data_IF_323364964618
#
_entry.id   IF_323364964618
#
_cell.length_a   1.000
_cell.length_b   1.000
_cell.length_c   1.000
_cell.angle_alpha   90.00
_cell.angle_beta   90.00
_cell.angle_gamma   90.00
#
_symmetry.space_group_name_H-M   'P 1'
#
loop_
_entity.id
_entity.type
_entity.pdbx_description
1 polymer ?
#
# COMPACT_ATOMS: atom_id res chain seq x y z
N UNK A 1 10.01 31.17 -3.44
CA UNK A 1 11.06 30.40 -2.27
C UNK A 1 10.41 30.06 -1.17
N UNK A 2 10.39 32.11 -0.84
CA UNK A 2 9.74 32.01 0.44
C UNK A 2 8.49 30.95 1.09
N UNK A 3 7.32 30.76 -0.15
CA UNK A 3 6.35 29.85 -0.18
C UNK A 3 6.64 28.65 0.60
N UNK A 4 7.55 27.85 -0.49
CA UNK A 4 8.39 26.77 -0.31
C UNK A 4 8.85 26.58 0.71
N UNK A 5 9.63 27.32 1.32
CA UNK A 5 10.52 27.38 2.68
C UNK A 5 9.31 27.49 3.65
N UNK A 6 8.27 28.40 3.44
CA UNK A 6 6.76 28.15 4.38
C UNK A 6 6.44 26.84 4.53
N UNK A 7 5.91 26.16 3.38
CA UNK A 7 5.54 24.52 3.29
C UNK A 7 6.20 23.41 3.75
N UNK A 8 8.13 24.21 3.74
CA UNK A 8 8.93 22.96 4.18
C UNK A 8 8.34 23.66 6.05
N UNK A 9 8.65 24.36 6.42
CA UNK A 9 8.39 24.67 7.86
C UNK A 9 7.37 24.06 8.72
N UNK A 10 6.14 24.77 7.91
CA UNK A 10 4.90 24.00 8.18
C UNK A 10 5.08 22.66 8.02
N UNK A 11 5.69 21.56 7.20
CA UNK A 11 6.01 20.01 7.46
C UNK A 11 7.08 19.58 8.21
N UNK A 12 8.08 20.93 9.37
CA UNK A 12 9.13 20.58 9.94
C UNK A 12 8.55 20.99 11.53
N UNK A 13 7.33 21.76 11.27
CA UNK A 13 7.13 22.17 12.94
C UNK A 13 6.18 20.71 13.38
N UNK A 14 5.44 20.05 12.78
CA UNK A 14 4.98 18.56 13.34
C UNK A 14 5.96 17.68 13.62
N UNK A 15 7.34 17.71 13.87
CA UNK A 15 8.36 16.98 13.84
C UNK A 15 9.01 17.19 14.78
N UNK A 16 8.18 17.95 15.98
CA UNK A 16 8.56 18.08 17.46
C UNK A 16 9.30 16.96 18.22
N UNK A 17 10.50 16.93 18.93
CA UNK A 17 11.10 16.02 19.96
C UNK A 17 11.22 14.69 19.27
N UNK A 18 12.34 14.28 18.54
CA UNK A 18 12.93 13.30 19.05
C UNK A 18 14.34 13.65 19.22
N UNK A 19 14.05 13.28 20.94
CA UNK A 19 15.32 13.00 21.63
C UNK A 19 16.97 12.45 20.77
N UNK A 20 17.88 13.56 20.77
CA UNK A 20 19.28 13.09 20.92
C UNK A 20 19.52 11.61 21.82
N UNK A 21 19.88 10.89 22.14
CA UNK A 21 20.30 9.73 22.85
C UNK A 21 21.91 9.37 22.41
N UNK A 22 22.49 10.11 23.48
CA UNK A 22 24.15 10.14 23.10
C UNK A 22 24.23 9.08 23.65
N UNK A 23 24.94 8.22 22.38
CA UNK A 23 25.48 6.62 22.53
C UNK A 23 27.17 6.93 23.14
N UNK A 24 26.93 6.73 24.84
CA UNK A 24 28.29 6.28 25.66
C UNK A 24 28.95 5.40 25.14
N UNK A 25 29.87 5.68 24.84
CA UNK A 25 31.04 4.61 24.53
C UNK A 25 31.03 3.41 25.70
N UNK A 26 31.06 2.15 25.62
CA UNK A 26 32.43 1.62 26.82
C UNK A 26 33.07 0.75 26.46
N UNK A 27 34.03 -0.04 27.17
CA UNK A 27 35.34 -0.17 26.01
C UNK A 27 35.20 -1.67 25.69
N UNK A 28 35.82 -1.87 25.12
CA UNK A 28 35.86 -4.31 24.75
C UNK A 28 37.09 -4.00 25.41
N UNK A 29 37.27 -5.62 25.94
CA UNK A 29 38.36 -5.93 26.50
C UNK A 29 38.22 -7.70 26.30
N UNK A 30 39.39 -8.04 25.12
CA UNK A 30 39.33 -9.86 25.00
C UNK A 30 39.57 -10.41 23.88
N UNK A 31 40.55 -10.16 23.11
CA UNK A 31 41.88 -11.25 22.54
C UNK A 31 40.79 -12.38 21.92
N UNK A 32 40.72 -12.80 20.51
CA UNK A 32 41.38 -13.24 19.88
C UNK A 32 41.66 -13.50 17.96
N UNK A 33 42.85 -14.03 17.44
CA UNK A 33 43.14 -13.04 16.33
C UNK A 33 42.92 -13.71 14.78
N UNK A 34 42.34 -12.71 13.78
CA UNK A 34 42.61 -12.74 12.54
C UNK A 34 42.56 -13.86 11.79
N UNK A 35 41.93 -14.29 10.40
CA UNK A 35 41.40 -13.13 9.27
C UNK A 35 40.38 -13.85 8.39
N UNK A 36 39.94 -13.37 7.77
CA UNK A 36 39.16 -13.96 6.26
C UNK A 36 37.83 -14.69 6.09
N UNK A 37 36.94 -13.49 5.86
CA UNK A 37 35.88 -13.06 4.68
C UNK A 37 34.41 -12.33 5.01
N UNK A 38 34.67 -11.80 4.23
CA UNK A 38 33.36 -10.76 3.89
C UNK A 38 32.19 -11.25 4.60
N UNK A 39 31.37 -11.38 5.81
CA UNK A 39 30.47 -11.70 6.39
C UNK A 39 29.46 -10.81 5.96
N UNK A 40 28.11 -11.28 5.13
CA UNK A 40 27.65 -10.00 4.72
C UNK A 40 25.99 -10.18 6.37
N UNK A 41 25.37 -8.91 6.22
CA UNK A 41 24.79 -8.80 7.38
C UNK A 41 23.44 -9.45 7.91
N UNK A 42 23.26 -10.95 6.50
CA UNK A 42 22.36 -11.53 6.77
C UNK A 42 22.49 -12.91 7.78
N UNK A 43 20.82 -12.93 8.57
CA UNK A 43 20.74 -13.81 9.47
C UNK A 43 19.16 -14.67 9.44
N UNK A 44 19.59 -15.43 9.69
CA UNK A 44 17.81 -16.58 10.06
C UNK A 44 17.67 -16.09 11.59
N UNK A 45 16.99 -15.34 11.73
CA UNK A 45 16.52 -15.95 12.96
C UNK A 45 14.81 -15.97 13.62
N UNK A 46 14.50 -16.50 14.99
CA UNK A 46 13.32 -16.93 15.43
C UNK A 46 12.86 -17.10 16.55
N UNK A 47 11.82 -17.17 17.57
CA UNK A 47 11.62 -17.52 18.75
C UNK A 47 10.84 -18.72 18.86
N UNK A 48 11.17 -19.31 19.63
CA UNK A 48 10.34 -21.01 19.90
C UNK A 48 9.80 -20.25 21.01
N UNK A 49 8.04 -21.07 20.87
CA UNK A 49 7.38 -20.98 21.92
C UNK A 49 6.66 -22.58 22.38
N UNK A 50 6.41 -22.28 23.39
CA UNK A 50 5.58 -23.52 23.70
C UNK A 50 4.18 -23.10 23.56
N UNK A 51 3.61 -24.92 24.06
CA UNK A 51 1.91 -24.98 23.62
C UNK A 51 1.26 -23.59 24.83
N UNK A 52 2.25 -23.11 26.14
CA UNK A 52 1.52 -22.20 26.91
C UNK A 52 2.11 -21.49 26.51
N UNK A 53 2.75 -20.98 25.52
CA UNK A 53 3.21 -19.49 25.16
C UNK A 53 4.66 -19.13 25.80
N UNK A 54 4.96 -19.87 26.78
CA UNK A 54 6.36 -20.12 27.55
C UNK A 54 7.41 -19.75 26.42
N UNK A 55 8.54 -19.38 26.39
CA UNK A 55 9.37 -19.58 26.08
C UNK A 55 10.43 -21.12 26.10
N UNK A 56 10.18 -21.55 25.36
CA UNK A 56 11.38 -23.07 24.96
C UNK A 56 13.19 -22.44 24.68
N UNK A 57 13.88 -22.86 25.51
CA UNK A 57 15.42 -22.63 25.74
C UNK A 57 15.77 -23.92 25.68
N UNK A 58 17.74 -23.80 24.56
CA UNK A 58 17.96 -25.12 24.65
C UNK A 58 18.33 -25.90 23.82
N UNK A 59 16.82 -25.56 22.28
CA UNK A 59 16.77 -26.29 21.25
C UNK A 59 17.78 -25.99 20.03
N UNK A 60 18.41 -27.07 19.29
CA UNK A 60 19.41 -26.88 18.51
C UNK A 60 18.69 -26.62 17.21
N UNK A 61 18.92 -25.10 16.10
CA UNK A 61 18.57 -25.17 14.47
C UNK A 61 19.80 -24.83 13.91
N UNK A 62 19.61 -25.50 13.24
CA UNK A 62 20.77 -26.17 11.56
C UNK A 62 20.25 -25.48 10.68
N UNK A 63 20.80 -24.67 10.32
CA UNK A 63 20.50 -24.27 8.26
C UNK A 63 21.76 -25.11 7.45
N UNK A 64 21.16 -25.21 6.54
CA UNK A 64 21.65 -25.95 5.30
C UNK A 64 21.32 -25.40 3.91
N UNK A 65 22.61 -25.46 3.04
CA UNK A 65 22.80 -25.00 1.67
C UNK A 65 23.55 -26.23 1.36
N UNK A 66 22.58 -26.46 -0.11
CA UNK A 66 22.90 -28.04 -1.08
C UNK A 66 23.45 -28.84 -0.31
N UNK A 67 22.83 -28.88 1.35
CA UNK A 67 23.50 -30.24 1.01
C UNK A 67 24.51 -30.23 2.47
N UNK A 68 25.27 -29.06 2.81
CA UNK A 68 25.93 -28.51 3.72
C UNK A 68 25.63 -27.78 4.57
N UNK A 69 25.77 -27.60 5.97
CA UNK A 69 25.83 -26.96 7.04
C UNK A 69 26.34 -26.27 6.86
N UNK A 70 25.76 -24.80 6.90
CA UNK A 70 26.25 -23.18 6.96
C UNK A 70 26.22 -22.73 7.98
N UNK A 71 25.19 -22.78 9.02
CA UNK A 71 25.51 -22.48 10.51
C UNK A 71 24.50 -23.26 11.43
N UNK A 72 24.77 -23.24 12.86
CA UNK A 72 23.58 -23.51 13.66
C UNK A 72 23.75 -22.90 14.85
N UNK A 73 22.37 -22.98 15.62
CA UNK A 73 22.36 -21.97 16.73
C UNK A 73 21.53 -22.66 17.78
N UNK A 74 21.79 -22.37 19.13
CA UNK A 74 20.74 -22.71 20.25
C UNK A 74 19.60 -21.50 20.59
N UNK A 75 18.95 -21.61 20.95
CA UNK A 75 18.01 -21.00 21.52
C UNK A 75 18.09 -20.51 22.81
N UNK A 76 18.27 -19.32 23.30
CA UNK A 76 18.64 -18.73 24.53
C UNK A 76 17.01 -18.76 25.28
N UNK A 77 17.27 -18.66 26.71
CA UNK A 77 16.17 -18.26 28.19
C UNK A 77 14.72 -17.57 27.33
N UNK A 78 14.64 -16.63 26.78
CA UNK A 78 13.66 -15.58 26.30
C UNK A 78 13.52 -17.07 25.00
N UNK A 79 13.93 -17.74 24.15
CA UNK A 79 13.44 -18.53 23.12
C UNK A 79 13.85 -18.13 21.89
N UNK A 80 14.65 -17.28 22.17
CA UNK A 80 15.55 -16.58 20.82
C UNK A 80 16.55 -17.39 19.97
N UNK A 81 16.86 -17.38 18.97
CA UNK A 81 17.68 -18.10 18.19
C UNK A 81 18.20 -17.23 17.13
N UNK A 82 19.44 -17.44 16.47
CA UNK A 82 19.96 -16.56 15.35
C UNK A 82 21.13 -17.51 15.08
N UNK A 83 21.09 -17.57 13.59
CA UNK A 83 22.01 -17.77 12.54
C UNK A 83 22.92 -17.12 11.43
N UNK A 84 23.47 -16.57 11.30
CA UNK A 84 24.63 -15.08 10.82
C UNK A 84 24.80 -16.28 9.44
N UNK A 85 24.62 -15.89 8.03
CA UNK A 85 24.95 -16.47 7.25
C UNK A 85 25.87 -16.00 6.23
N UNK A 86 26.60 -17.07 5.86
CA UNK A 86 27.64 -16.48 4.78
C UNK A 86 27.17 -15.64 3.53
N UNK A 87 25.63 -16.05 2.92
CA UNK A 87 25.37 -15.16 1.61
C UNK A 87 24.02 -15.42 1.77
N UNK A 88 23.36 -14.23 0.47
CA UNK A 88 22.13 -14.26 0.40
C UNK A 88 21.77 -15.68 -0.26
N UNK A 89 20.83 -16.46 -0.44
CA UNK A 89 20.13 -17.61 -1.15
C UNK A 89 19.17 -18.27 -0.54
N UNK A 90 18.85 -19.72 -0.83
CA UNK A 90 17.91 -20.60 -0.40
C UNK A 90 18.47 -21.33 0.62
N UNK A 91 18.21 -21.68 1.66
CA UNK A 91 18.74 -22.52 2.83
C UNK A 91 17.03 -23.42 3.74
N UNK A 92 17.74 -24.75 4.05
CA UNK A 92 16.81 -25.53 4.53
C UNK A 92 16.98 -25.45 6.27
N UNK A 93 15.94 -25.42 7.43
CA UNK A 93 16.76 -25.04 8.34
C UNK A 93 16.06 -26.65 8.83
N UNK A 94 16.60 -27.05 9.91
CA UNK A 94 16.64 -28.41 10.86
C UNK A 94 16.92 -27.96 12.24
N UNK A 95 15.31 -28.40 12.67
CA UNK A 95 15.42 -28.25 14.27
C UNK A 95 15.64 -29.66 14.72
N UNK A 96 16.43 -29.85 16.07
CA UNK A 96 16.86 -31.03 16.34
C UNK A 96 15.48 -31.13 17.25
N UNK A 97 14.65 -32.02 17.10
CA UNK A 97 13.52 -32.78 17.92
C UNK A 97 13.85 -32.99 19.32
N UNK A 98 15.18 -33.76 19.00
CA UNK A 98 15.85 -34.55 20.30
C UNK A 98 16.40 -33.31 21.41
N UNK A 99 16.38 -32.25 21.44
CA UNK A 99 16.76 -31.22 21.75
C UNK A 99 15.26 -30.28 22.64
N UNK A 100 14.19 -30.34 21.90
CA UNK A 100 12.81 -30.28 22.56
C UNK A 100 12.39 -30.92 24.08
N UNK A 101 11.59 -30.22 25.48
CA UNK A 101 11.38 -30.43 26.01
C UNK A 101 10.64 -31.14 26.30
N UNK A 102 10.36 -32.34 27.12
CA UNK A 102 9.23 -33.39 26.98
C UNK A 102 8.18 -32.94 27.60
N UNK A 103 7.25 -33.24 26.12
CA UNK A 103 5.95 -33.07 26.06
C UNK A 103 5.29 -32.00 24.98
N UNK A 104 6.40 -31.62 24.34
CA UNK A 104 6.04 -30.63 23.04
C UNK A 104 6.88 -31.71 21.88
N UNK A 105 6.28 -31.32 20.65
CA UNK A 105 6.05 -31.69 19.61
C UNK A 105 5.95 -30.67 18.24
N UNK A 106 6.74 -30.76 17.01
CA UNK A 106 6.36 -29.67 16.44
C UNK A 106 4.11 -29.75 15.84
N UNK A 107 4.25 -28.95 15.17
CA UNK A 107 2.32 -28.89 15.07
C UNK A 107 2.40 -29.76 13.63
N UNK A 108 3.16 -30.02 12.52
CA UNK A 108 3.05 -30.65 11.42
C UNK A 108 3.78 -31.85 11.41
N UNK A 109 3.36 -32.95 11.09
CA UNK A 109 4.55 -34.30 10.48
C UNK A 109 5.36 -33.93 9.23
N UNK A 110 6.75 -33.88 9.94
CA UNK A 110 7.83 -33.49 8.92
C UNK A 110 8.04 -32.12 9.15
N UNK A 111 7.53 -30.92 10.24
CA UNK A 111 7.62 -29.51 10.81
C UNK A 111 8.76 -29.25 11.60
N UNK A 112 9.68 -30.23 11.42
CA UNK A 112 11.15 -29.94 11.87
C UNK A 112 12.09 -29.77 10.93
N UNK A 113 11.29 -29.37 9.24
CA UNK A 113 12.19 -29.01 8.83
C UNK A 113 11.56 -28.42 7.83
N UNK A 114 11.87 -26.70 7.79
CA UNK A 114 11.35 -26.23 7.03
C UNK A 114 12.51 -25.77 5.83
N UNK A 115 11.94 -26.43 4.36
CA UNK A 115 12.73 -26.14 3.09
C UNK A 115 12.56 -24.55 2.35
N UNK A 116 13.50 -24.47 1.66
CA UNK A 116 13.12 -23.25 0.36
C UNK A 116 13.06 -21.90 1.32
N UNK A 117 13.76 -22.11 2.47
CA UNK A 117 13.88 -20.31 3.30
C UNK A 117 14.73 -19.64 2.59
N UNK A 118 13.91 -18.33 1.83
CA UNK A 118 14.87 -17.40 0.75
C UNK A 118 15.32 -16.56 1.60
N UNK A 119 16.72 -15.96 1.66
CA UNK A 119 17.08 -14.96 2.03
C UNK A 119 17.61 -13.75 1.76
N UNK A 120 17.11 -12.39 1.03
CA UNK A 120 17.61 -11.74 0.19
C UNK A 120 19.16 -10.85 1.15
N UNK A 121 19.78 -10.34 0.43
CA UNK A 121 21.19 -9.44 0.59
C UNK A 121 20.67 -7.93 1.59
N UNK A 122 21.40 -8.60 2.62
CA UNK A 122 21.16 -7.26 3.75
C UNK A 122 19.67 -7.76 4.72
N UNK A 123 19.42 -8.73 4.44
CA UNK A 123 17.95 -9.11 5.33
C UNK A 123 17.97 -10.37 6.39
N UNK A 124 17.35 -10.06 7.71
CA UNK A 124 17.50 -10.56 8.60
C UNK A 124 15.74 -11.46 8.44
N UNK A 125 15.75 -12.89 8.42
CA UNK A 125 14.84 -12.99 8.07
C UNK A 125 14.33 -13.80 8.83
N UNK A 126 12.92 -13.80 9.91
CA UNK A 126 11.92 -14.58 11.03
C UNK A 126 11.56 -15.61 10.56
N UNK A 127 12.20 -17.13 10.76
CA UNK A 127 11.34 -18.04 10.80
C UNK A 127 10.55 -18.91 12.18
N UNK A 128 9.45 -18.91 11.84
CA UNK A 128 8.56 -19.41 12.84
C UNK A 128 8.32 -21.10 12.93
N UNK A 129 9.11 -21.99 14.23
CA UNK A 129 8.74 -23.52 14.07
C UNK A 129 7.22 -23.57 15.02
N UNK A 130 6.11 -24.19 15.15
CA UNK A 130 4.81 -24.40 15.64
C UNK A 130 4.96 -25.52 16.55
N UNK A 131 4.96 -25.04 17.77
CA UNK A 131 5.15 -26.07 18.28
C UNK A 131 3.59 -26.35 19.56
N UNK A 132 3.17 -27.82 19.19
CA UNK A 132 1.58 -28.27 20.26
C UNK A 132 1.92 -29.34 21.22
N UNK A 133 1.42 -28.94 21.91
CA UNK A 133 1.61 -30.42 23.01
C UNK A 133 1.50 -31.78 22.29
N UNK A 134 2.37 -32.61 22.62
CA UNK A 134 2.28 -33.85 22.64
C UNK A 134 0.91 -34.51 22.34
N UNK A 135 -0.09 -34.21 23.02
CA UNK A 135 -1.49 -34.50 23.36
C UNK A 135 -2.06 -34.13 22.04
N UNK A 136 -1.70 -33.26 21.81
CA UNK A 136 -2.48 -32.91 20.31
C UNK A 136 -2.25 -33.66 19.37
N UNK A 137 -2.88 -33.83 18.21
CA UNK A 137 -2.76 -34.59 17.05
C UNK A 137 -1.67 -33.45 16.16
N UNK A 138 -0.27 -34.77 15.84
CA UNK A 138 0.13 -33.76 14.76
C UNK A 138 -0.74 -33.66 13.35
N UNK A 139 -0.98 -32.07 12.77
CA UNK A 139 -1.10 -32.15 11.36
C UNK A 139 -0.07 -32.66 10.81
N UNK A 140 -0.97 -32.83 9.44
CA UNK A 140 -0.23 -33.08 7.85
C UNK A 140 0.24 -31.96 7.42
N UNK A 141 2.11 -31.87 7.18
CA UNK A 141 2.58 -30.65 6.23
C UNK A 141 1.71 -30.40 4.98
N UNK A 142 1.43 -29.39 5.58
CA UNK A 142 0.25 -28.77 4.29
C UNK A 142 1.71 -28.92 2.99
N UNK A 143 0.52 -29.83 1.52
CA UNK A 143 1.41 -29.80 0.85
C UNK A 143 2.00 -31.04 0.68
N UNK A 144 2.23 -31.99 1.54
CA UNK A 144 2.37 -33.67 1.03
C UNK A 144 1.19 -34.49 0.78
N UNK A 145 0.80 -34.68 -0.57
CA UNK A 145 -0.47 -35.66 -0.81
C UNK A 145 0.03 -37.09 -0.36
N UNK A 146 -0.11 -37.84 0.06
CA UNK A 146 -0.49 -39.32 0.15
C UNK A 146 -1.18 -40.01 -0.75
N UNK A 147 -0.77 -41.06 -1.55
CA UNK A 147 -1.54 -42.01 -2.51
C UNK A 147 -2.51 -42.83 -1.79
N UNK A 148 -3.26 -43.36 -2.14
CA UNK A 148 -4.80 -44.37 -2.00
C UNK A 148 -4.18 -45.24 -1.73
N UNK A 149 -5.06 -45.92 -0.43
CA UNK A 149 -5.11 -47.20 -0.36
C UNK A 149 -6.71 -47.32 0.44
N UNK A 150 -7.75 -48.33 -0.25
CA UNK A 150 -9.12 -48.68 0.16
C UNK A 150 -9.53 -49.30 0.76
N UNK A 151 -10.65 -49.43 1.51
CA UNK A 151 -11.04 -50.22 2.57
C UNK A 151 -12.41 -49.57 3.38
N UNK A 152 -13.33 -50.34 3.27
CA UNK A 152 -15.14 -49.98 3.83
C UNK A 152 -15.10 -50.34 4.93
N UNK A 153 -15.87 -49.20 5.90
CA UNK A 153 -17.17 -49.59 6.69
C UNK A 153 -16.33 -48.73 7.99
N UNK A 154 -17.50 -48.65 8.67
CA UNK A 154 -19.07 -47.65 8.55
C UNK A 154 -19.43 -46.59 9.43
N UNK A 155 -20.39 -45.85 8.46
CA UNK A 155 -21.54 -45.02 8.87
C UNK A 155 -21.75 -44.71 10.91
N UNK A 156 -21.41 -43.36 11.34
CA UNK A 156 -22.43 -42.82 12.50
C UNK A 156 -22.36 -41.01 12.15
N UNK A 157 -23.52 -40.94 11.89
CA UNK A 157 -23.82 -39.44 11.73
C UNK A 157 -24.03 -38.86 13.14
N UNK A 158 -23.01 -37.81 13.17
CA UNK A 158 -23.65 -36.20 12.90
C UNK A 158 -22.70 -34.89 12.86
N UNK A 159 -23.01 -34.23 12.09
CA UNK A 159 -22.98 -32.95 12.41
C UNK A 159 -21.64 -31.94 12.29
N UNK A 160 -21.63 -32.03 10.89
CA UNK A 160 -20.43 -30.87 10.58
C UNK A 160 -21.03 -30.63 8.68
N UNK A 161 -21.31 -29.39 8.67
CA UNK A 161 -21.64 -28.66 7.45
C UNK A 161 -20.74 -28.57 6.60
N UNK A 162 -20.53 -29.54 5.44
CA UNK A 162 -20.20 -29.00 3.96
C UNK A 162 -19.04 -28.41 3.85
N UNK A 163 -18.27 -29.42 3.78
CA UNK A 163 -16.51 -28.90 3.09
C UNK A 163 -16.81 -30.30 1.91
N UNK A 164 -17.54 -30.19 0.58
CA UNK A 164 -17.09 -30.89 -0.24
C UNK A 164 -16.14 -29.97 -0.54
N UNK A 165 -15.20 -31.24 -0.65
CA UNK A 165 -13.61 -31.80 -1.60
C UNK A 165 -14.52 -32.28 -2.32
N UNK A 166 -14.11 -31.63 -4.01
CA UNK A 166 -13.95 -32.45 -5.53
C UNK A 166 -13.40 -30.83 -6.22
N UNK A 167 -12.37 -31.95 -6.82
CA UNK A 167 -11.94 -31.29 -8.54
C UNK A 167 -12.34 -30.37 -9.12
N UNK A 168 -11.13 -29.67 -8.68
CA UNK A 168 -10.58 -28.90 -9.89
C UNK A 168 -11.13 -27.26 -9.71
N UNK A 169 -10.19 -26.37 -8.70
CA UNK A 169 -10.35 -24.98 -8.14
C UNK A 169 -11.22 -24.58 -9.73
N UNK A 170 -12.55 -24.29 -9.65
CA UNK A 170 -13.13 -23.72 -10.81
C UNK A 170 -13.87 -22.04 -9.92
N UNK A 171 -13.39 -21.47 -10.31
CA UNK A 171 -13.42 -19.89 -9.96
C UNK A 171 -14.95 -19.68 -8.98
N UNK A 172 -14.53 -19.65 -7.30
CA UNK A 172 -15.58 -19.99 -6.59
C UNK A 172 -16.49 -18.74 -6.22
N UNK A 173 -17.72 -18.77 -6.52
CA UNK A 173 -18.75 -17.38 -6.46
C UNK A 173 -18.26 -16.34 -5.47
N UNK A 174 -17.76 -16.88 -4.50
CA UNK A 174 -17.39 -16.76 -3.21
C UNK A 174 -16.45 -15.41 -3.37
N UNK A 175 -15.40 -15.96 -4.00
CA UNK A 175 -13.85 -15.47 -4.10
C UNK A 175 -14.10 -14.28 -5.10
N UNK A 176 -14.97 -14.84 -5.97
CA UNK A 176 -15.91 -13.59 -6.70
C UNK A 176 -16.14 -11.93 -6.92
N UNK A 177 -17.09 -12.39 -5.82
CA UNK A 177 -17.81 -11.55 -4.70
C UNK A 177 -16.80 -10.91 -3.84
N UNK A 178 -16.07 -11.42 -3.06
CA UNK A 178 -14.89 -11.13 -2.47
C UNK A 178 -14.10 -10.38 -3.46
N UNK A 179 -13.26 -10.30 -4.31
CA UNK A 179 -12.21 -9.42 -5.25
C UNK A 179 -13.33 -8.45 -5.82
N UNK A 180 -14.32 -8.38 -6.04
CA UNK A 180 -15.46 -7.26 -6.87
C UNK A 180 -15.58 -6.30 -5.43
N UNK A 181 -15.59 -7.02 -4.14
CA UNK A 181 -15.65 -5.44 -3.18
C UNK A 181 -14.53 -4.88 -3.43
N UNK A 182 -13.18 -5.99 -3.16
CA UNK A 182 -11.99 -5.45 -2.90
C UNK A 182 -11.75 -4.20 -3.98
N UNK A 183 -12.03 -4.39 -5.34
CA UNK A 183 -12.22 -3.91 -6.51
C UNK A 183 -12.77 -2.61 -6.38
N UNK A 184 -13.92 -2.41 -5.67
CA UNK A 184 -14.89 -1.49 -5.79
C UNK A 184 -14.38 -0.54 -4.62
N UNK A 185 -13.61 -1.23 -3.79
CA UNK A 185 -12.83 -0.43 -2.75
C UNK A 185 -11.57 0.34 -3.08
N UNK A 186 -10.69 -0.65 -3.80
CA UNK A 186 -9.43 0.01 -4.79
C UNK A 186 -9.81 1.39 -5.66
N UNK A 187 -10.62 0.73 -6.15
CA UNK A 187 -11.55 1.79 -7.44
C UNK A 187 -12.16 2.98 -7.04
N UNK A 188 -12.65 3.03 -6.19
CA UNK A 188 -13.62 4.08 -5.17
C UNK A 188 -12.22 5.36 -4.39
N UNK A 189 -10.69 4.57 -3.83
CA UNK A 189 -9.84 5.23 -3.38
C UNK A 189 -9.15 5.66 -4.64
N UNK A 190 -8.81 5.17 -5.52
CA UNK A 190 -8.29 5.85 -6.46
C UNK A 190 -9.20 6.81 -7.57
N UNK A 191 -10.11 6.84 -7.45
CA UNK A 191 -11.22 7.55 -7.99
C UNK A 191 -11.03 9.08 -7.24
N UNK A 192 -10.98 8.96 -5.91
CA UNK A 192 -11.28 10.04 -5.27
C UNK A 192 -9.59 11.10 -5.73
N UNK A 193 -8.50 10.41 -5.11
CA UNK A 193 -7.34 10.77 -5.37
C UNK A 193 -7.31 11.38 -7.17
N UNK A 194 -7.63 10.20 -7.73
CA UNK A 194 -7.58 10.66 -9.54
C UNK A 194 -8.89 12.13 -10.27
N UNK A 195 -10.21 12.33 -9.72
CA UNK A 195 -10.53 12.95 -9.91
C UNK A 195 -9.64 14.52 -10.07
N UNK A 196 -9.14 14.96 -8.62
CA UNK A 196 -8.24 15.92 -8.56
C UNK A 196 -7.04 16.19 -9.72
N UNK A 197 -6.65 14.83 -10.06
CA UNK A 197 -5.97 15.15 -11.39
C UNK A 197 -6.36 15.22 -12.65
N UNK A 198 -7.73 14.62 -12.74
CA UNK A 198 -8.57 15.24 -13.87
C UNK A 198 -8.99 16.59 -13.97
N UNK A 199 -9.49 17.28 -12.66
CA UNK A 199 -9.92 18.32 -12.66
C UNK A 199 -8.66 19.66 -13.37
N UNK A 200 -7.55 19.41 -12.85
CA UNK A 200 -6.61 19.92 -12.83
C UNK A 200 -5.98 19.95 -14.34
N UNK A 201 -5.84 18.67 -14.91
CA UNK A 201 -5.88 18.58 -16.27
C UNK A 201 -6.95 19.04 -17.40
N UNK A 202 -7.83 18.82 -17.02
CA UNK A 202 -8.92 19.50 -17.64
C UNK A 202 -8.94 21.16 -17.75
N UNK A 203 -8.70 21.53 -16.59
CA UNK A 203 -8.47 23.24 -16.55
C UNK A 203 -6.86 23.82 -17.39
N UNK A 204 -5.99 23.04 -16.88
CA UNK A 204 -4.82 23.42 -17.33
C UNK A 204 -4.11 22.94 -18.36
N UNK A 205 -4.58 21.59 -19.07
CA UNK A 205 -3.89 20.71 -19.71
C UNK A 205 -2.85 20.05 -19.45
N UNK A 206 -1.98 20.32 -18.09
CA UNK A 206 -0.77 19.43 -17.52
C UNK A 206 -1.41 18.70 -17.06
N UNK A 207 -0.50 17.57 -16.91
CA UNK A 207 -0.03 16.25 -16.54
C UNK A 207 0.95 16.71 -15.59
N UNK A 208 0.31 16.40 -14.08
CA UNK A 208 1.53 16.44 -13.25
C UNK A 208 1.49 15.12 -12.62
N UNK A 209 2.74 15.30 -12.43
CA UNK A 209 3.31 13.72 -11.88
C UNK A 209 3.23 14.01 -10.29
N UNK A 210 3.74 14.86 -10.00
CA UNK A 210 3.70 15.76 -8.71
C UNK A 210 2.58 15.21 -8.05
N UNK A 211 1.39 15.05 -8.29
CA UNK A 211 -0.39 15.27 -7.86
C UNK A 211 0.30 13.19 -6.82
N UNK A 212 0.89 12.61 -7.30
CA UNK A 212 1.29 10.79 -6.38
C UNK A 212 1.44 11.58 -5.46
N UNK A 213 2.42 12.82 -5.45
CA UNK A 213 3.47 12.63 -3.90
C UNK A 213 2.65 14.06 -2.91
N UNK A 214 1.29 14.19 -3.44
CA UNK A 214 0.19 14.91 -2.33
C UNK A 214 -0.73 13.71 -1.87
N UNK A 215 -0.85 12.76 -2.43
CA UNK A 215 -1.18 11.53 -1.65
C UNK A 215 -0.29 10.71 -0.88
N UNK A 216 0.93 10.12 -1.10
CA UNK A 216 1.63 10.41 -0.02
C UNK A 216 1.87 11.65 1.08
N UNK A 217 1.96 12.56 0.31
CA UNK A 217 2.12 13.40 2.02
C UNK A 217 0.88 13.56 2.85
N UNK A 218 -0.32 13.15 2.01
CA UNK A 218 -1.55 13.54 3.04
C UNK A 218 -1.31 12.00 3.73
N UNK A 219 -1.07 10.89 3.59
CA UNK A 219 -0.68 9.57 4.55
C UNK A 219 0.34 10.09 5.35
N UNK A 220 1.03 10.95 5.16
CA UNK A 220 2.07 11.38 5.92
C UNK A 220 1.61 11.72 6.94
N UNK A 221 1.06 12.96 6.73
CA UNK A 221 0.57 13.89 7.79
C UNK A 221 -0.78 13.45 8.41
N UNK A 222 -1.34 12.62 8.09
CA UNK A 222 -2.25 12.12 9.10
C UNK A 222 -1.42 11.16 9.87
N UNK A 223 -0.34 10.17 9.62
CA UNK A 223 0.20 9.55 10.61
C UNK A 223 1.09 10.45 11.35
N UNK A 224 1.52 11.39 11.46
CA UNK A 224 2.39 12.32 12.66
C UNK A 224 1.05 13.13 13.25
N UNK A 225 0.29 13.37 12.88
CA UNK A 225 -1.00 14.06 13.77
C UNK A 225 -1.61 12.99 14.33
N UNK A 226 -1.66 11.49 14.09
CA UNK A 226 -2.41 10.80 14.76
C UNK A 226 -1.12 9.63 15.70
N UNK A 227 -0.46 9.88 15.22
CA UNK A 227 0.65 9.03 16.53
C UNK A 227 1.58 10.19 17.14
N UNK A 228 2.39 9.83 18.25
CA UNK A 228 2.93 10.69 19.10
C UNK A 228 3.73 11.26 18.55
N UNK A 229 3.67 12.55 19.00
CA UNK A 229 3.19 13.15 20.14
C UNK A 229 1.76 13.87 19.65
N UNK A 230 1.25 13.48 18.45
CA UNK A 230 -0.06 13.72 17.87
C UNK A 230 -1.41 13.21 18.98
N UNK A 231 -1.76 12.05 18.92
CA UNK A 231 -2.14 10.97 19.29
C UNK A 231 -3.64 11.95 19.06
N UNK A 232 -3.86 12.62 18.33
CA UNK A 232 -4.77 12.84 17.59
C UNK A 232 -5.55 11.73 17.19
N UNK A 233 -7.28 11.47 17.18
CA UNK A 233 -8.07 10.75 16.65
C UNK A 233 -8.06 10.58 14.96
N UNK A 234 -7.65 9.57 14.41
CA UNK A 234 -7.68 9.04 12.94
C UNK A 234 -8.07 10.16 11.63
N UNK A 235 -9.91 10.16 12.32
CA UNK A 235 -10.72 10.40 11.69
C UNK A 235 -10.21 12.27 12.07
N UNK A 236 -10.06 12.64 12.40
CA UNK A 236 -9.60 14.71 12.81
C UNK A 236 -8.19 14.75 11.91
N UNK A 237 -7.08 13.40 11.77
CA UNK A 237 -5.88 13.69 11.55
C UNK A 237 -6.11 13.71 10.07
N UNK A 238 -6.92 13.27 9.13
CA UNK A 238 -7.78 12.41 8.19
C UNK A 238 -8.08 13.94 7.61
N UNK A 239 -9.11 15.28 8.41
CA UNK A 239 -9.51 16.19 8.33
C UNK A 239 -7.98 17.64 7.61
N UNK A 240 -7.67 16.97 8.88
CA UNK A 240 -6.13 17.87 8.79
C UNK A 240 -5.49 17.56 7.44
N UNK A 241 -4.86 16.07 7.41
CA UNK A 241 -4.68 15.88 6.31
C UNK A 241 -4.97 16.54 4.46
N UNK A 242 -6.30 16.51 4.80
CA UNK A 242 -7.23 17.07 3.80
C UNK A 242 -6.68 18.80 3.74
N UNK A 243 -6.86 19.24 4.79
CA UNK A 243 -6.81 20.75 4.85
C UNK A 243 -5.48 20.90 4.16
N UNK A 244 -4.07 20.24 4.72
CA UNK A 244 -2.73 20.66 4.62
C UNK A 244 -2.73 19.69 3.07
N UNK A 245 -3.17 19.31 2.33
CA UNK A 245 -3.21 18.94 1.06
C UNK A 245 -3.44 19.66 0.24
N UNK A 246 -5.00 20.71 0.49
CA UNK A 246 -4.89 21.34 -0.51
C UNK A 246 -4.26 22.71 -0.37
N UNK A 247 -3.64 23.17 1.10
CA UNK A 247 -3.24 24.18 1.16
C UNK A 247 -1.72 23.86 0.20
N UNK A 248 -1.20 22.79 0.45
CA UNK A 248 0.04 22.37 -0.16
C UNK A 248 -0.11 22.48 -1.98
N UNK A 249 -1.32 22.07 -2.42
CA UNK A 249 -1.24 21.79 -3.54
C UNK A 249 -1.69 23.75 -4.13
N UNK A 250 -2.32 24.10 -3.55
CA UNK A 250 -2.52 25.41 -3.95
C UNK A 250 -1.37 26.44 -3.89
N UNK A 251 -0.57 26.23 -2.68
CA UNK A 251 0.84 26.41 -2.75
C UNK A 251 1.45 26.76 -4.01
N UNK A 252 1.38 25.21 -3.93
CA UNK A 252 2.22 25.14 -5.34
C UNK A 252 1.89 25.12 -6.82
N UNK A 253 0.11 25.86 -6.92
CA UNK A 253 0.10 26.50 -8.12
C UNK A 253 0.22 27.74 -8.03
N UNK A 254 0.17 28.64 -6.90
CA UNK A 254 0.74 30.16 -6.39
C UNK A 254 2.14 30.48 -6.56
N UNK A 255 3.00 29.64 -5.76
CA UNK A 255 4.42 29.35 -5.54
C UNK A 255 5.23 28.97 -7.65
N UNK A 256 4.46 28.30 -8.09
CA UNK A 256 5.48 27.26 -9.25
C UNK A 256 4.05 27.72 -10.73
N UNK A 257 3.12 27.23 -10.39
CA UNK A 257 2.80 26.80 -11.67
C UNK A 257 2.17 28.24 -12.19
N UNK A 258 1.28 28.67 -11.55
CA UNK A 258 0.27 30.43 -12.01
C UNK A 258 1.86 31.30 -12.53
N UNK A 259 2.29 31.43 -12.18
CA UNK A 259 4.02 32.03 -12.45
C UNK A 259 4.93 31.72 -13.89
N UNK A 260 4.41 30.30 -14.07
CA UNK A 260 5.53 29.55 -15.13
C UNK A 260 3.90 30.06 -16.18
N UNK A 261 2.56 29.46 -16.47
CA UNK A 261 1.67 29.76 -16.78
C UNK A 261 1.62 31.17 -17.51
N UNK A 262 1.74 32.30 -16.47
CA UNK A 262 1.66 33.59 -16.66
C UNK A 262 3.11 34.24 -17.36
N UNK A 263 4.38 33.19 -17.47
CA UNK A 263 5.54 33.68 -18.58
C UNK A 263 5.31 32.99 -19.60
N UNK A 264 4.00 32.20 -19.78
CA UNK A 264 3.99 31.19 -21.01
C UNK A 264 5.11 30.42 -21.59
N UNK A 265 5.10 29.80 -20.39
CA UNK A 265 5.89 28.06 -20.46
C UNK A 265 5.34 27.53 -21.47
N UNK A 266 5.74 26.18 -21.58
CA UNK A 266 5.02 25.45 -22.94
C UNK A 266 4.95 24.26 -21.69
N UNK A 267 3.97 23.75 -22.37
CA UNK A 267 3.48 22.61 -21.60
C UNK A 267 4.12 21.33 -21.26
N UNK A 268 5.15 21.12 -22.25
CA UNK A 268 6.02 20.11 -22.30
C UNK A 268 7.72 20.35 -21.03
N UNK A 269 7.32 22.08 -21.02
CA UNK A 269 8.24 22.11 -20.14
C UNK A 269 7.97 21.69 -18.46
N UNK A 270 6.48 22.71 -18.29
CA UNK A 270 5.43 22.42 -17.26
C UNK A 270 5.82 20.53 -16.62
N UNK A 271 5.64 19.66 -17.79
CA UNK A 271 5.60 17.98 -17.96
C UNK A 271 6.85 17.70 -17.05
N UNK A 272 8.47 18.83 -18.06
CA UNK A 272 9.39 18.09 -17.49
C UNK A 272 9.61 18.61 -15.44
N UNK A 273 8.99 19.93 -15.25
CA UNK A 273 9.39 20.33 -14.05
C UNK A 273 8.51 19.65 -13.09
N UNK A 274 7.14 18.71 -13.57
CA UNK A 274 6.32 18.29 -12.53
C UNK A 274 7.05 16.82 -12.59
N UNK A 275 7.86 16.24 -13.44
CA UNK A 275 8.78 15.09 -12.84
C UNK A 275 9.78 15.47 -11.93
N UNK A 276 10.42 16.39 -11.90
CA UNK A 276 11.58 16.73 -11.17
C UNK A 276 11.01 17.05 -9.99
N UNK A 277 9.69 18.09 -9.79
CA UNK A 277 8.76 18.38 -8.61
C UNK A 277 8.53 17.07 -7.98
N UNK A 278 7.91 16.05 -8.65
CA UNK A 278 7.82 14.73 -7.94
C UNK A 278 8.84 14.34 -7.19
N UNK A 279 10.34 13.89 -8.18
CA UNK A 279 10.90 12.95 -7.53
C UNK A 279 11.84 13.94 -6.42
N UNK A 280 11.88 15.20 -6.59
CA UNK A 280 11.90 15.86 -5.08
C UNK A 280 11.28 15.75 -3.75
N UNK A 281 9.74 16.29 -3.98
CA UNK A 281 8.69 15.90 -2.98
C UNK A 281 9.12 14.06 -2.52
N UNK A 282 9.34 13.06 -3.40
CA UNK A 282 9.31 11.99 -3.34
C UNK A 282 10.57 11.55 -2.30
N UNK A 283 11.87 11.88 -2.68
CA UNK A 283 12.77 11.87 -1.73
C UNK A 283 13.04 12.70 -0.66
N UNK A 284 12.41 13.83 -0.53
CA UNK A 284 12.47 14.84 0.62
C UNK A 284 11.31 14.35 1.47
N UNK A 285 10.33 13.43 1.68
CA UNK A 285 9.19 12.72 1.84
C UNK A 285 10.32 11.30 2.54
N UNK A 286 11.10 10.55 2.42
CA UNK A 286 11.65 9.72 2.63
C UNK A 286 12.77 10.39 3.49
N UNK A 287 13.61 11.42 3.24
CA UNK A 287 14.50 11.95 4.42
C UNK A 287 13.87 11.94 5.61
N UNK A 288 12.71 12.69 5.07
CA UNK A 288 11.46 13.14 6.59
C UNK A 288 10.94 12.37 7.72
N UNK A 289 10.63 11.05 6.59
CA UNK A 289 9.63 9.59 7.02
C UNK A 289 10.13 8.77 7.55
N UNK A 290 10.86 8.58 6.77
CA UNK A 290 11.92 7.03 6.75
C UNK A 290 11.88 6.17 5.84
N UNK A 291 12.60 5.61 5.11
CA UNK A 291 11.87 4.49 4.16
C UNK A 291 11.57 2.78 4.78
N UNK A 292 11.12 3.21 6.90
CA UNK A 292 10.21 2.39 6.39
C UNK A 292 8.74 2.17 6.82
N UNK A 293 8.33 1.12 6.63
CA UNK A 293 6.24 1.32 6.68
C UNK A 293 6.48 1.18 8.20
N UNK A 294 5.39 2.26 8.11
CA UNK A 294 4.55 2.62 9.82
C UNK A 294 2.92 2.06 9.28
N UNK A 295 2.43 1.96 10.10
CA UNK A 295 1.27 1.23 10.44
C UNK A 295 0.25 2.85 11.37
N UNK A 296 -1.06 2.87 11.10
CA UNK A 296 -1.96 3.86 12.04
C UNK A 296 -2.21 3.23 13.03
N UNK A 297 -1.29 3.69 14.23
CA UNK A 297 -1.98 2.59 15.83
C UNK A 297 -3.88 2.65 16.08
N UNK A 298 -4.60 3.44 15.36
CA UNK A 298 -5.36 3.22 15.29
C UNK A 298 -6.29 2.54 14.26
N UNK A 299 -7.46 1.94 14.93
CA UNK A 299 -7.58 0.82 13.79
C UNK A 299 -6.87 -0.12 13.03
N UNK A 300 -5.85 -0.68 13.53
CA UNK A 300 -4.93 -1.40 13.03
C UNK A 300 -5.32 -2.83 13.19
N UNK A 301 -5.74 -3.50 14.38
CA UNK A 301 -6.52 -4.58 14.55
C UNK A 301 -8.00 -4.33 14.93
N UNK A 302 -8.69 -5.04 13.28
CA UNK A 302 -10.10 -5.19 13.84
C UNK A 302 -10.32 -6.46 13.32
N UNK A 303 -11.35 -7.21 14.20
CA UNK A 303 -11.69 -8.29 13.40
C UNK A 303 -12.73 -8.18 11.89
N UNK A 304 -12.57 -9.01 11.51
CA UNK A 304 -13.20 -9.11 10.08
C UNK A 304 -14.59 -9.43 10.03
N UNK A 305 -15.52 -8.57 9.67
CA UNK A 305 -17.06 -9.05 9.53
C UNK A 305 -17.32 -9.74 8.57
N UNK A 306 -18.28 -10.64 8.73
CA UNK A 306 -18.65 -11.84 7.60
C UNK A 306 -19.93 -11.53 7.09
N UNK A 307 -20.32 -10.72 6.19
CA UNK A 307 -21.29 -10.73 5.38
C UNK A 307 -21.60 -11.37 3.90
N UNK A 308 -21.99 -12.82 5.08
CA UNK A 308 -22.66 -13.92 3.58
C UNK A 308 -21.04 -14.87 3.24
N UNK A 309 -20.98 -14.60 1.68
CA UNK A 309 -19.74 -14.78 1.41
C UNK A 309 -18.74 -13.82 1.46
N UNK A 310 -18.59 -12.61 1.64
CA UNK A 310 -17.84 -11.69 1.63
C UNK A 310 -17.43 -11.44 2.94
N UNK A 311 -15.62 -11.00 3.53
CA UNK A 311 -15.45 -10.78 4.30
C UNK A 311 -14.63 -9.49 4.22
N UNK A 312 -15.55 -8.32 5.52
CA UNK A 312 -14.79 -7.28 5.31
C UNK A 312 -14.67 -6.59 6.35
N UNK A 313 -13.48 -5.63 6.67
CA UNK A 313 -13.08 -5.22 8.07
C UNK A 313 -13.89 -3.80 8.36
N UNK A 314 -14.70 -3.52 9.29
CA UNK A 314 -14.90 -2.45 9.73
C UNK A 314 -14.68 -1.00 9.15
N UNK A 315 -13.18 -1.19 9.57
CA UNK A 315 -12.51 0.61 8.94
C UNK A 315 -12.84 -0.08 7.65
N UNK A 316 -12.50 -1.09 6.31
CA UNK A 316 -12.75 -0.54 5.08
C UNK A 316 -13.88 -0.79 4.54
N UNK A 317 -15.05 -1.11 5.32
CA UNK A 317 -16.59 -1.08 4.98
C UNK A 317 -16.42 0.89 4.70
N UNK A 318 -16.33 1.09 6.05
CA UNK A 318 -16.34 3.13 6.62
C UNK A 318 -15.37 3.82 5.82
N UNK A 319 -13.97 3.36 5.35
CA UNK A 319 -12.94 3.98 4.36
C UNK A 319 -14.48 3.79 2.57
N UNK A 320 -14.61 2.63 2.33
CA UNK A 320 -15.30 2.64 1.20
C UNK A 320 -16.65 2.93 0.93
N UNK A 321 -17.40 3.30 1.94
CA UNK A 321 -18.76 4.26 2.14
C UNK A 321 -18.15 5.49 1.97
N UNK A 322 -17.41 6.52 2.60
CA UNK A 322 -16.62 7.54 2.77
C UNK A 322 -16.30 7.68 1.69
N UNK A 323 -15.95 7.51 1.06
CA UNK A 323 -15.40 7.48 -0.57
C UNK A 323 -16.39 7.61 -1.45
N UNK A 324 -17.34 6.61 -1.88
CA UNK A 324 -18.59 6.98 -2.68
C UNK A 324 -18.89 8.09 -2.01
N UNK A 325 -19.27 8.37 -0.56
CA UNK A 325 -19.97 9.69 -0.39
C UNK A 325 -19.00 10.79 -1.20
N UNK A 326 -17.93 10.86 -0.53
CA UNK A 326 -17.21 12.37 -1.01
C UNK A 326 -17.27 12.49 -2.80
N UNK A 327 -16.78 10.68 -3.89
CA UNK A 327 -17.06 11.07 -4.60
C UNK A 327 -18.78 11.74 -4.98
N UNK A 328 -19.65 11.17 -4.28
CA UNK A 328 -21.14 11.82 -4.76
C UNK A 328 -21.64 14.08 -4.58
N UNK A 329 -20.47 13.57 -3.36
CA UNK A 329 -20.47 14.97 -3.16
C UNK A 329 -19.47 15.95 -4.02
N UNK A 330 -18.65 15.34 -4.59
CA UNK A 330 -17.67 16.32 -5.27
C UNK A 330 -18.40 16.51 -7.06
N UNK A 331 -19.26 15.45 -7.09
CA UNK A 331 -19.83 15.42 -8.29
C UNK A 331 -21.30 16.34 -8.43
N UNK A 332 -21.93 16.57 -6.61
CA UNK A 332 -22.37 17.41 -6.35
C UNK A 332 -22.49 18.78 -6.89
N UNK A 333 -21.20 19.19 -6.15
CA UNK A 333 -20.36 20.19 -6.54
C UNK A 333 -19.67 20.56 -7.92
N UNK A 334 -19.81 19.95 -8.04
CA UNK A 334 -19.37 19.87 -9.65
C UNK A 334 -20.19 20.58 -10.68
N UNK A 335 -21.45 19.76 -10.35
CA UNK A 335 -22.71 20.46 -11.24
C UNK A 335 -23.50 21.58 -10.46
N UNK A 336 -23.81 21.88 -9.70
CA UNK A 336 -24.68 22.87 -8.92
C UNK A 336 -24.30 23.92 -8.37
N UNK A 337 -22.89 24.38 -8.13
CA UNK A 337 -22.46 25.27 -7.68
C UNK A 337 -22.05 25.86 -8.24
N UNK A 338 -21.11 27.43 -8.55
CA UNK A 338 -20.77 28.04 -9.22
C UNK A 338 -19.48 27.75 -9.56
N UNK A 339 -18.39 27.90 -9.01
CA UNK A 339 -16.83 27.27 -9.07
C UNK A 339 -17.07 26.25 -10.20
N UNK A 340 -17.98 24.93 -10.10
CA UNK A 340 -18.26 23.68 -11.20
C UNK A 340 -18.46 24.06 -12.03
N UNK A 341 -19.31 25.47 -12.62
CA UNK A 341 -19.83 26.14 -13.69
C UNK A 341 -18.71 26.40 -14.03
N UNK A 342 -18.01 27.36 -13.59
CA UNK A 342 -16.75 28.26 -13.72
C UNK A 342 -15.73 27.02 -14.48
N UNK A 343 -15.51 26.12 -13.48
CA UNK A 343 -14.59 25.02 -14.10
C UNK A 343 -14.40 24.31 -15.33
N UNK A 344 -15.92 24.06 -15.68
CA UNK A 344 -16.22 23.65 -16.93
C UNK A 344 -16.40 24.42 -17.96
N UNK A 345 -16.03 25.91 -17.48
CA UNK A 345 -16.64 27.00 -18.77
C UNK A 345 -14.90 27.07 -19.20
N UNK A 346 -13.54 27.26 -18.06
CA UNK A 346 -12.28 27.66 -18.36
C UNK A 346 -11.97 25.86 -18.70
N UNK A 347 -12.34 24.88 -18.46
CA UNK A 347 -11.94 23.83 -19.15
C UNK A 347 -12.18 23.72 -20.94
N UNK A 348 -13.85 23.75 -21.47
CA UNK A 348 -14.24 24.01 -22.74
C UNK A 348 -13.06 25.21 -23.43
N UNK A 349 -12.94 25.85 -23.19
CA UNK A 349 -12.81 27.59 -23.87
C UNK A 349 -12.08 28.70 -22.12
N UNK A 350 -9.90 28.54 -22.43
CA UNK A 350 -10.26 29.52 -21.24
C UNK A 350 -10.54 31.29 -21.46
N UNK A 351 -9.92 31.40 -23.11
CA UNK A 351 -10.16 32.69 -23.54
C UNK A 351 -11.08 32.97 -23.39
N UNK A 352 -12.07 32.35 -23.82
CA UNK A 352 -13.65 32.79 -23.85
C UNK A 352 -14.03 32.88 -22.17
N UNK A 353 -13.61 32.31 -21.50
CA UNK A 353 -13.78 32.35 -20.18
C UNK A 353 -13.68 33.52 -19.50
N UNK A 354 -12.00 33.99 -19.63
CA UNK A 354 -11.86 35.19 -19.49
C UNK A 354 -12.67 36.36 -19.71
N UNK A 355 -12.89 36.32 -21.52
CA UNK A 355 -13.69 37.45 -22.30
C UNK A 355 -15.63 37.98 -21.30
N UNK A 356 -15.79 36.64 -20.91
CA UNK A 356 -16.72 36.27 -20.02
C UNK A 356 -16.64 37.31 -18.76
N UNK A 357 -15.68 37.42 -18.26
CA UNK A 357 -15.52 38.04 -16.65
C UNK A 357 -15.28 36.79 -15.64
N UNK A 358 -14.53 35.45 -16.12
CA UNK A 358 -14.46 34.61 -14.86
C UNK A 358 -13.25 34.78 -14.92
N UNK A 359 -12.71 35.10 -13.40
CA UNK A 359 -11.22 34.83 -13.06
C UNK A 359 -10.63 33.29 -12.74
N UNK A 360 -10.44 33.42 -13.90
CA UNK A 360 -9.62 31.89 -14.35
C UNK A 360 -8.10 31.15 -13.28
N UNK A 361 -7.92 32.45 -13.22
CA UNK A 361 -6.22 31.68 -12.04
C UNK A 361 -7.41 31.60 -10.76
N UNK A 362 -8.04 32.21 -10.49
CA UNK A 362 -9.26 31.62 -9.15
C UNK A 362 -9.83 30.31 -9.06
N UNK A 363 -10.26 30.28 -10.72
CA UNK A 363 -10.57 29.02 -10.65
C UNK A 363 -9.61 28.13 -10.45
N UNK A 364 -9.07 28.04 -11.00
CA UNK A 364 -7.70 27.09 -11.20
C UNK A 364 -7.03 26.94 -9.98
N UNK A 365 -6.74 27.80 -8.62
CA UNK A 365 -6.13 28.04 -7.96
C UNK A 365 -7.21 26.91 -6.58
N UNK A 366 -8.60 26.80 -7.27
CA UNK A 366 -9.47 26.64 -6.59
C UNK A 366 -9.63 25.05 -6.74
N UNK A 367 -9.55 24.27 -7.96
CA UNK A 367 -9.32 23.13 -8.51
C UNK A 367 -8.35 22.40 -7.78
N UNK A 368 -6.84 23.49 -7.93
CA UNK A 368 -5.46 22.57 -7.01
C UNK A 368 -5.78 22.30 -5.58
N UNK A 369 -6.44 23.33 -4.60
CA UNK A 369 -6.84 23.16 -3.39
C UNK A 369 -8.34 21.81 -3.21
N UNK A 370 -8.91 22.05 -4.12
CA UNK A 370 -9.69 20.40 -4.18
C UNK A 370 -8.90 18.91 -4.49
N UNK A 371 -8.46 19.37 -5.36
CA UNK A 371 -7.59 18.11 -6.14
C UNK A 371 -6.75 17.51 -4.76
N UNK A 372 -5.48 18.83 -4.63
CA UNK A 372 -4.93 18.31 -3.50
C UNK A 372 -5.17 18.05 -2.13
N UNK A 373 -6.29 18.48 -1.82
CA UNK A 373 -7.18 17.90 -0.74
C UNK A 373 -7.49 16.61 -1.02
N UNK A 374 -8.49 15.95 -1.60
CA UNK A 374 -8.57 14.78 -1.93
C UNK A 374 -7.70 13.95 -2.37
N UNK A 375 -6.42 14.23 -2.87
CA UNK A 375 -5.59 13.38 -2.84
C UNK A 375 -5.00 13.10 -1.78
N UNK A 376 -4.82 14.08 -1.08
CA UNK A 376 -4.34 13.84 0.52
C UNK A 376 -5.24 12.70 1.81
N UNK A 377 -6.52 12.91 1.18
CA UNK A 377 -7.28 12.39 2.09
C UNK A 377 -7.33 10.83 1.19
N UNK A 378 -7.44 11.15 0.23
CA UNK A 378 -7.19 9.96 -0.58
C UNK A 378 -5.71 8.34 -0.05
N UNK A 379 -5.09 9.76 0.01
CA UNK A 379 -3.51 8.78 0.49
C UNK A 379 -3.75 8.22 2.07
N UNK A 380 -4.66 9.22 2.53
CA UNK A 380 -4.83 8.79 4.32
C UNK A 380 -6.01 7.48 4.02
N UNK A 381 -6.87 7.45 3.21
CA UNK A 381 -7.83 6.11 2.94
C UNK A 381 -6.83 4.69 2.59
N UNK A 382 -6.03 5.07 1.50
CA UNK A 382 -4.93 3.99 0.70
C UNK A 382 -3.91 3.32 2.13
N UNK A 383 -3.78 4.40 2.72
CA UNK A 383 -2.40 3.80 4.42
C UNK A 383 -3.86 3.12 5.37
N UNK A 384 -4.64 3.37 5.39
CA UNK A 384 -5.98 2.75 6.55
C UNK A 384 -5.96 1.26 5.81
N UNK A 385 -6.37 0.98 4.66
CA UNK A 385 -6.75 0.12 4.24
C UNK A 385 -5.74 -0.91 3.43
N UNK A 386 -4.34 -0.34 3.10
CA UNK A 386 -3.27 -1.26 3.43
C UNK A 386 -2.77 -1.72 4.46
N UNK A 387 -3.00 -0.79 5.39
CA UNK A 387 -2.21 -1.08 6.49
C UNK A 387 -1.16 -0.76 6.50
N UNK A 388 -0.56 0.13 5.84
CA UNK A 388 0.91 0.85 6.09
C UNK A 388 1.11 1.92 5.11
N UNK A 389 1.99 2.84 5.38
CA UNK A 389 2.18 4.15 5.43
C UNK A 389 3.51 3.95 4.74
N UNK A 390 3.86 4.55 3.37
CA UNK A 390 5.54 4.28 3.39
C UNK A 390 5.72 5.23 1.91
N UNK A 391 6.65 5.10 2.16
CA UNK A 391 7.46 7.36 1.48
C UNK A 391 7.21 6.84 -0.14
N UNK A 392 7.23 6.01 -0.68
CA UNK A 392 6.41 5.89 -2.51
C UNK A 392 5.10 5.68 -2.64
N UNK A 393 4.22 5.47 -1.64
CA UNK A 393 3.17 4.73 -2.24
C UNK A 393 1.92 5.58 -2.97
N UNK A 394 2.56 7.22 -2.61
CA UNK A 394 1.79 8.09 -4.20
C UNK A 394 2.05 7.47 -5.09
N UNK A 395 3.61 7.70 -5.38
CA UNK A 395 3.97 7.03 -6.92
C UNK A 395 2.96 5.95 -7.74
N UNK A 396 3.46 4.85 -6.79
CA UNK A 396 2.48 3.42 -6.97
C UNK A 396 1.10 4.16 -7.43
N UNK A 397 0.57 4.16 -6.66
CA UNK A 397 -0.57 4.81 -6.81
C UNK A 397 -0.84 5.56 -8.00
N UNK A 398 -0.11 6.89 -8.71
CA UNK A 398 -0.27 7.54 -9.69
C UNK A 398 -0.01 6.85 -11.09
N UNK A 399 0.04 5.76 -10.94
CA UNK A 399 0.44 4.69 -12.03
C UNK A 399 -1.17 4.47 -12.70
N UNK A 400 -2.13 3.91 -11.13
CA UNK A 400 -3.18 3.43 -11.14
C UNK A 400 -4.28 5.12 -11.75
N UNK A 401 -3.96 6.01 -10.90
CA UNK A 401 -5.05 7.26 -11.28
C UNK A 401 -4.61 7.91 -12.23
N UNK A 402 -3.52 7.54 -13.16
CA UNK A 402 -3.43 8.01 -14.50
C UNK A 402 -4.24 7.08 -15.59
N UNK A 403 -4.13 5.70 -15.26
CA UNK A 403 -5.10 4.86 -15.69
C UNK A 403 -6.42 4.83 -15.89
N UNK A 404 -6.91 5.26 -14.17
CA UNK A 404 -8.63 5.64 -13.96
C UNK A 404 -8.73 6.81 -14.76
N UNK A 405 -7.79 7.73 -15.02
CA UNK A 405 -8.15 9.20 -15.85
C UNK A 405 -8.04 9.12 -17.49
N UNK A 406 -7.24 8.50 -17.83
CA UNK A 406 -7.20 8.05 -18.99
C UNK A 406 -8.07 7.57 -20.01
N UNK A 407 -8.34 6.04 -18.95
CA UNK A 407 -9.44 5.04 -19.48
C UNK A 407 -10.82 5.70 -19.41
N UNK A 408 -10.86 7.17 -18.29
CA UNK A 408 -12.54 7.48 -18.42
C UNK A 408 -12.32 8.82 -19.06
N UNK A 409 -11.57 8.89 -19.67
CA UNK A 409 -11.20 9.99 -20.62
C UNK A 409 -11.05 11.50 -19.81
N UNK A 410 -9.38 11.78 -20.56
CA UNK A 410 -8.82 13.55 -19.61
C UNK A 410 -9.61 14.09 -19.70
N UNK A 411 -9.85 14.97 -18.69
CA UNK A 411 -10.16 16.21 -18.14
C UNK A 411 -11.65 16.32 -17.85
N UNK A 412 -12.27 14.97 -17.83
CA UNK A 412 -13.37 14.62 -16.99
C UNK A 412 -13.72 14.33 -15.98
N UNK A 413 -14.24 15.15 -15.31
CA UNK A 413 -14.08 14.17 -13.58
C UNK A 413 -14.80 13.22 -13.78
N UNK A 414 -15.90 12.85 -14.22
CA UNK A 414 -17.09 11.84 -14.19
C UNK A 414 -16.17 10.47 -14.94
N UNK A 415 -15.38 10.97 -16.16
CA UNK A 415 -14.45 10.20 -16.70
C UNK A 415 -13.43 9.43 -15.63
N UNK A 416 -12.77 9.91 -14.99
CA UNK A 416 -11.96 9.65 -14.23
C UNK A 416 -13.17 8.52 -13.13
N UNK A 417 -13.79 8.97 -12.02
CA UNK A 417 -14.58 8.22 -11.37
C UNK A 417 -14.83 6.78 -12.12
N UNK A 418 -15.36 6.81 -13.22
CA UNK A 418 -16.14 5.43 -13.94
C UNK A 418 -14.90 5.09 -14.14
N UNK A 419 -13.75 5.76 -14.73
CA UNK A 419 -12.03 5.10 -15.01
C UNK A 419 -11.68 3.88 -13.84
N UNK A 420 -11.69 4.94 -12.84
CA UNK A 420 -11.20 4.61 -11.97
C UNK A 420 -11.65 3.39 -10.59
N UNK A 421 -12.64 3.10 -11.40
CA UNK A 421 -13.39 1.99 -10.61
C UNK A 421 -13.17 0.87 -11.51
N UNK A 422 -13.60 1.22 -12.83
CA UNK A 422 -12.84 -0.01 -13.47
C UNK A 422 -11.77 -0.61 -13.59
N UNK A 423 -10.38 0.65 -13.03
CA UNK A 423 -9.34 -0.06 -13.41
C UNK A 423 -9.21 -0.95 -11.60
N UNK A 424 -9.94 -0.33 -10.57
CA UNK A 424 -9.69 -1.06 -9.54
C UNK A 424 -10.60 -2.69 -9.41
N UNK A 425 -11.53 -2.37 -10.25
CA UNK A 425 -11.93 -3.71 -11.08
C UNK A 425 -11.04 -4.71 -11.29
N UNK A 426 -10.98 -4.13 -12.45
CA UNK A 426 -9.86 -5.16 -13.66
C UNK A 426 -8.45 -5.28 -12.55
N UNK A 427 -8.01 -4.72 -11.52
CA UNK A 427 -7.00 -4.63 -11.19
C UNK A 427 -7.08 -6.26 -10.17
N UNK A 428 -8.37 -6.16 -8.84
CA UNK A 428 -8.56 -7.16 -8.21
C UNK A 428 -8.98 -8.48 -9.14
N UNK A 429 -10.12 -8.54 -9.73
CA UNK A 429 -10.84 -9.67 -10.65
C UNK A 429 -9.24 -10.60 -11.51
N UNK A 430 -7.81 -9.47 -12.03
CA UNK A 430 -6.75 -10.36 -12.34
C UNK A 430 -6.91 -11.63 -11.35
N UNK A 431 -6.66 -11.34 -10.23
CA UNK A 431 -5.99 -11.80 -9.20
C UNK A 431 -6.79 -13.28 -9.42
N UNK A 432 -7.72 -13.73 -9.87
CA UNK A 432 -8.54 -14.75 -10.18
C UNK A 432 -7.66 -16.11 -10.68
N UNK A 433 -6.75 -15.23 -11.59
CA UNK A 433 -5.89 -15.94 -13.02
C UNK A 433 -4.56 -15.93 -13.14
N UNK A 434 -4.08 -14.64 -11.86
CA UNK A 434 -2.64 -14.23 -12.49
C UNK A 434 -2.26 -14.14 -10.70
N UNK A 435 -0.94 -13.83 -10.38
CA UNK A 435 -0.45 -13.75 -9.36
C UNK A 435 -0.57 -12.25 -9.23
N UNK A 436 -1.07 -11.94 -7.49
CA UNK A 436 -1.19 -10.32 -7.41
C UNK A 436 0.17 -9.08 -7.69
N UNK A 437 1.22 -9.76 -7.76
CA UNK A 437 2.53 -9.11 -8.33
C UNK A 437 2.19 -8.78 -9.41
N UNK A 438 1.20 -8.98 -10.36
CA UNK A 438 1.27 -8.60 -11.88
C UNK A 438 -0.67 -7.82 -12.09
N UNK A 439 -0.99 -7.18 -10.68
CA UNK A 439 -2.29 -6.86 -10.17
C UNK A 439 -1.90 -5.29 -11.00
N UNK A 440 -1.20 -4.79 -10.88
CA UNK A 440 -1.15 -3.54 -11.31
C UNK A 440 -0.68 -3.45 -13.06
N UNK A 441 0.16 -4.39 -13.68
CA UNK A 441 -0.14 -4.62 -14.98
C UNK A 441 -1.15 -4.79 -15.78
N UNK A 442 -2.17 -5.49 -15.42
CA UNK A 442 -3.70 -5.89 -15.70
C UNK A 442 -4.41 -4.42 -15.75
N UNK A 443 -4.56 -4.02 -15.10
CA UNK A 443 -4.89 -2.36 -14.88
C UNK A 443 -4.22 -1.26 -16.07
N UNK A 444 -3.39 -1.34 -15.82
CA UNK A 444 -2.55 -0.70 -17.53
C UNK A 444 -2.46 -1.60 -18.93
N UNK A 445 -2.43 -2.95 -18.82
CA UNK A 445 -3.14 -3.62 -20.51
C UNK A 445 -4.57 -3.36 -20.16
N UNK A 446 -5.97 -3.12 -19.73
CA UNK A 446 -6.72 -2.68 -19.80
C UNK A 446 -6.99 -1.17 -20.41
N UNK A 447 -6.15 -0.50 -20.02
CA UNK A 447 -6.12 1.14 -20.55
C UNK A 447 -5.62 1.22 -21.65
N UNK A 448 -4.56 0.29 -22.36
CA UNK A 448 -4.13 0.35 -23.66
C UNK A 448 -5.20 -0.56 -24.63
N UNK A 449 -5.90 -1.70 -23.81
CA UNK A 449 -6.77 -2.04 -25.18
C UNK A 449 -7.68 -1.26 -25.46
N UNK A 450 -8.19 -0.45 -24.32
CA UNK A 450 -9.34 0.59 -24.44
C UNK A 450 -8.72 1.83 -25.06
N UNK A 451 -7.74 1.92 -24.96
CA UNK A 451 -7.35 3.80 -26.21
C UNK A 451 -7.14 2.68 -27.42
N UNK A 452 -6.60 1.66 -28.04
CA UNK A 452 -6.67 1.03 -28.94
C UNK A 452 -8.29 0.87 -29.61
N UNK A 453 -9.17 1.02 -28.85
CA UNK A 453 -10.26 0.80 -29.70
C UNK A 453 -11.17 2.27 -29.22
N UNK A 454 -10.76 3.21 -28.33
CA UNK A 454 -11.45 4.49 -28.09
C UNK A 454 -10.56 5.01 -27.89
N UNK A 455 -9.66 5.93 -28.11
CA UNK A 455 -8.69 6.82 -27.71
C UNK A 455 -9.14 7.67 -26.77
N UNK A 456 -10.59 8.26 -27.22
CA UNK A 456 -11.22 9.58 -26.21
C UNK A 456 -11.17 9.21 -24.97
N UNK A 457 -11.07 7.52 -24.39
CA UNK A 457 -11.56 7.06 -23.18
C UNK A 457 -12.93 7.19 -23.31
N UNK A 458 -13.63 6.15 -22.01
CA UNK A 458 -14.84 5.88 -22.00
C UNK A 458 -16.05 7.04 -22.06
N UNK A 459 -15.59 8.24 -21.29
CA UNK A 459 -16.67 9.20 -20.90
C UNK A 459 -15.98 10.57 -21.82
N UNK A 460 -14.91 10.07 -22.73
CA UNK A 460 -14.17 11.45 -23.25
C UNK A 460 -15.46 11.79 -24.58
N UNK A 461 -15.08 13.23 -25.09
CA UNK A 461 -15.81 14.17 -26.04
C UNK A 461 -15.20 13.83 -27.29
N UNK A 462 -16.03 13.49 -28.35
CA UNK A 462 -15.07 13.30 -29.78
C UNK A 462 -14.47 14.86 -30.31
N UNK A 463 -13.75 15.43 -30.27
CA UNK A 463 -13.05 16.40 -30.54
C UNK A 463 -12.98 16.03 -32.08
N UNK A 464 -13.95 16.50 -33.13
CA UNK A 464 -14.21 17.07 -34.75
C UNK A 464 -12.65 17.52 -34.70
N UNK A 465 -11.69 16.84 -35.52
CA UNK A 465 -10.21 17.25 -36.16
C UNK A 465 -11.01 18.04 -37.14
N UNK A 466 -11.21 19.34 -37.11
CA UNK A 466 -11.48 20.42 -37.60
C UNK A 466 -10.77 21.50 -38.72
#
# INVERSE_FOLDING_TARGET
>A
MAILAALVLLFLTGAGTASAAVVGAAPATGHHPAALTAAGDQSLKGTLRGPDGKPVSGVKITAEQKGQTVGSATSNAEGQWQIPLPGPGEFNLKLDVSTLPKGVQTRDKGGEVLEAVVVAPQQQRTVIFPLISTSQPQQAKPGAAPQSTSGPGQTGDQNQSGATAEGGEGVSLSRVLQLVVEGLKLGAIIAITAVGLSLIFGTTRLINFAHGELVTIGAVVAFWISTDPGNVPLVLAGVAALVVGGLLAGGLDLGLWRPMRRRGTGLIQMFIISIGLSLFLRYLILVLFSGRREKYAQYALQPAMQLGPITITPRDLIVTLASFAILVLVAVLLQRTRMGKAARAVADNKDLAEASGIDVDRVILSIWIIGGGLAALGGVFYGVTQGAVYWDMGFNLLLLMFAGVILGGLGSAYGAMVGSIIVGLVSQLSNLWFPPSLQNAWALLVLIIVLLVRPQGILGRAERAG
#
